data_IF_473296854186
#
_entry.id   IF_473296854186
#
_cell.length_a   1.000
_cell.length_b   1.000
_cell.length_c   1.000
_cell.angle_alpha   90.00
_cell.angle_beta   90.00
_cell.angle_gamma   90.00
#
_symmetry.space_group_name_H-M   'P 1'
#
loop_
_entity.id
_entity.type
_entity.pdbx_description
1 polymer ?
#
# COMPACT_ATOMS: atom_id res chain seq x y z
N UNK A 1 -27.88 -62.74 5.40
CA UNK A 1 -27.78 -60.78 5.62
C UNK A 1 -26.94 -60.77 5.12
N UNK A 2 -26.69 -59.85 3.93
CA UNK A 2 -25.54 -59.44 3.36
C UNK A 2 -25.57 -58.23 3.05
N UNK A 3 -24.55 -57.28 4.36
CA UNK A 3 -24.03 -55.90 4.62
C UNK A 3 -23.97 -55.60 2.98
N UNK A 4 -24.50 -54.62 2.03
CA UNK A 4 -23.99 -54.15 1.16
C UNK A 4 -23.34 -52.89 1.45
N UNK A 5 -21.56 -52.59 1.46
CA UNK A 5 -21.02 -51.78 1.43
C UNK A 5 -21.09 -50.48 0.22
N UNK A 6 -21.17 -49.51 0.98
CA UNK A 6 -21.41 -48.33 0.03
C UNK A 6 -20.14 -47.98 -0.54
N UNK A 7 -19.73 -48.28 -1.85
CA UNK A 7 -18.34 -47.39 -2.03
C UNK A 7 -18.65 -46.45 -2.65
N UNK A 8 -18.50 -45.32 -1.86
CA UNK A 8 -18.62 -43.72 -2.23
C UNK A 8 -17.53 -43.28 -3.43
N UNK A 9 -18.02 -43.16 -4.22
CA UNK A 9 -17.31 -42.84 -5.66
C UNK A 9 -16.72 -41.19 -5.45
N UNK A 10 -15.66 -40.84 -4.96
CA UNK A 10 -15.22 -40.31 -4.38
C UNK A 10 -14.36 -39.81 -5.85
N UNK A 11 -15.58 -38.91 -6.55
CA UNK A 11 -15.03 -38.42 -8.40
C UNK A 11 -13.92 -38.22 -8.37
N UNK A 12 -13.40 -38.23 -10.11
CA UNK A 12 -12.92 -37.85 -11.11
C UNK A 12 -13.33 -36.43 -11.14
N UNK A 13 -14.28 -35.79 -10.43
CA UNK A 13 -14.74 -34.22 -10.29
C UNK A 13 -13.42 -33.51 -9.51
N UNK A 14 -13.02 -33.99 -8.15
CA UNK A 14 -12.18 -33.53 -7.58
C UNK A 14 -10.46 -33.32 -8.09
N UNK A 15 -10.64 -34.48 -8.85
CA UNK A 15 -8.75 -34.42 -9.75
C UNK A 15 -9.04 -34.06 -10.76
N UNK A 16 -10.35 -33.54 -11.67
CA UNK A 16 -10.32 -32.41 -12.59
C UNK A 16 -10.08 -31.39 -12.04
N UNK A 17 -10.84 -30.59 -11.00
CA UNK A 17 -10.20 -29.46 -10.51
C UNK A 17 -8.97 -29.27 -10.27
N UNK A 18 -8.20 -30.31 -9.04
CA UNK A 18 -6.56 -30.41 -9.42
C UNK A 18 -5.74 -30.06 -10.11
N UNK A 19 -6.01 -30.73 -11.46
CA UNK A 19 -5.28 -30.98 -12.57
C UNK A 19 -6.00 -29.34 -13.62
N UNK A 20 -6.79 -28.66 -13.10
CA UNK A 20 -7.15 -27.54 -13.95
C UNK A 20 -6.52 -26.00 -13.24
N UNK A 21 -6.37 -26.50 -11.70
CA UNK A 21 -5.40 -25.34 -11.22
C UNK A 21 -3.67 -25.56 -11.31
N UNK A 22 -3.30 -26.73 -11.45
CA UNK A 22 -2.18 -26.96 -11.79
C UNK A 22 -1.48 -26.88 -13.30
N UNK A 23 -2.80 -26.90 -14.06
CA UNK A 23 -2.66 -26.44 -15.34
C UNK A 23 -2.57 -25.09 -15.64
N UNK A 24 -3.56 -24.63 -14.92
CA UNK A 24 -3.81 -22.94 -15.14
C UNK A 24 -2.18 -21.84 -14.65
N UNK A 25 -1.66 -22.46 -13.50
CA UNK A 25 -0.18 -22.29 -12.44
C UNK A 25 0.47 -22.50 -13.49
N UNK A 26 1.00 -23.99 -14.10
CA UNK A 26 1.58 -24.20 -15.06
C UNK A 26 2.03 -23.34 -16.52
N UNK A 27 0.83 -22.71 -17.06
CA UNK A 27 0.89 -22.04 -18.05
C UNK A 27 0.52 -20.41 -17.75
N UNK A 28 0.59 -20.03 -16.37
CA UNK A 28 0.95 -18.70 -15.81
C UNK A 28 2.40 -18.63 -15.57
N UNK A 29 2.93 -19.65 -14.71
CA UNK A 29 4.73 -19.66 -15.05
C UNK A 29 4.86 -19.72 -16.37
N UNK A 30 4.93 -20.43 -17.46
CA UNK A 30 4.90 -20.82 -18.71
C UNK A 30 5.34 -19.26 -19.31
N UNK A 31 4.43 -18.32 -18.95
CA UNK A 31 4.08 -17.14 -19.79
C UNK A 31 4.99 -16.21 -18.52
N UNK A 32 5.41 -16.36 -17.81
CA UNK A 32 5.66 -15.11 -17.03
C UNK A 32 8.14 -15.42 -17.25
N UNK A 33 8.48 -14.96 -17.64
CA UNK A 33 10.05 -14.87 -17.33
C UNK A 33 10.61 -15.21 -16.30
N UNK A 34 11.28 -16.76 -16.18
CA UNK A 34 11.47 -16.82 -14.71
C UNK A 34 11.99 -16.14 -14.24
N UNK A 35 13.14 -14.94 -14.48
CA UNK A 35 13.70 -13.27 -13.35
C UNK A 35 12.75 -12.92 -12.49
N UNK A 36 11.37 -12.89 -13.30
CA UNK A 36 10.04 -12.45 -12.75
C UNK A 36 9.06 -13.02 -11.82
N UNK A 37 9.78 -13.95 -11.68
CA UNK A 37 8.89 -15.29 -10.25
C UNK A 37 9.83 -15.63 -8.86
N UNK A 38 9.38 -15.19 -8.56
CA UNK A 38 9.70 -15.11 -6.56
C UNK A 38 9.21 -16.38 -6.18
N UNK A 39 9.95 -17.01 -5.42
CA UNK A 39 9.79 -18.31 -4.81
C UNK A 39 10.04 -18.05 -2.62
N UNK A 40 9.23 -18.35 -2.37
CA UNK A 40 9.50 -18.44 -0.99
C UNK A 40 8.60 -19.83 -0.47
N UNK A 41 9.13 -20.12 0.29
CA UNK A 41 8.82 -21.46 1.22
C UNK A 41 8.97 -21.51 2.43
N UNK A 42 7.52 -21.46 3.62
CA UNK A 42 7.90 -22.01 4.91
C UNK A 42 7.06 -23.30 5.24
N UNK A 43 7.92 -24.07 6.15
CA UNK A 43 7.53 -25.14 6.46
C UNK A 43 5.71 -25.39 7.81
N UNK A 44 5.66 -24.60 8.19
CA UNK A 44 4.77 -24.03 8.68
C UNK A 44 3.62 -22.90 8.97
N UNK A 45 2.35 -22.69 8.52
CA UNK A 45 1.43 -21.73 8.42
C UNK A 45 1.88 -20.56 9.67
N UNK A 46 1.82 -20.91 10.32
CA UNK A 46 2.02 -19.96 12.03
C UNK A 46 3.19 -19.25 12.02
N UNK A 47 3.94 -19.48 10.82
CA UNK A 47 5.49 -18.34 10.78
C UNK A 47 5.00 -17.48 10.09
N UNK A 48 3.84 -17.65 9.43
CA UNK A 48 3.77 -16.36 8.66
C UNK A 48 3.13 -15.15 8.91
N UNK A 49 2.30 -15.25 10.26
CA UNK A 49 2.51 -13.99 11.21
C UNK A 49 3.06 -13.29 11.82
N UNK A 50 3.77 -12.41 11.26
CA UNK A 50 4.61 -11.02 12.27
C UNK A 50 5.49 -10.51 11.19
N UNK A 51 5.49 -9.21 11.74
CA UNK A 51 6.28 -8.30 10.53
C UNK A 51 7.78 -8.64 10.16
N UNK A 52 8.37 -9.43 11.37
CA UNK A 52 10.03 -9.61 11.44
C UNK A 52 9.69 -10.97 10.34
N UNK A 53 8.71 -11.90 9.72
CA UNK A 53 9.22 -13.06 9.28
C UNK A 53 9.63 -13.07 8.10
N UNK A 54 10.57 -13.95 7.60
CA UNK A 54 11.66 -13.98 6.45
C UNK A 54 10.33 -14.09 4.98
N UNK A 55 9.82 -14.64 5.32
CA UNK A 55 8.58 -14.45 3.98
C UNK A 55 7.98 -13.65 3.83
N UNK A 56 7.08 -12.66 4.84
CA UNK A 56 6.73 -11.77 4.91
C UNK A 56 8.14 -10.35 4.38
N UNK A 57 9.29 -10.67 4.65
CA UNK A 57 10.36 -9.41 4.12
C UNK A 57 10.67 -10.20 2.77
N UNK A 58 10.46 -11.34 2.33
CA UNK A 58 10.87 -11.52 1.00
C UNK A 58 9.87 -11.63 0.14
N UNK A 59 8.46 -11.09 0.50
CA UNK A 59 7.36 -10.54 -0.21
C UNK A 59 7.43 -9.75 -0.37
N UNK A 60 7.71 -8.33 0.18
CA UNK A 60 8.06 -7.07 0.58
C UNK A 60 8.88 -7.05 -0.97
N UNK A 61 10.42 -7.60 -0.76
CA UNK A 61 11.17 -7.56 -1.52
C UNK A 61 10.65 -7.96 -2.99
N UNK A 62 10.35 -8.72 -3.02
CA UNK A 62 9.35 -9.14 -4.50
C UNK A 62 8.48 -8.01 -4.85
N UNK A 63 7.41 -7.09 -3.87
CA UNK A 63 6.60 -6.53 -4.24
C UNK A 63 7.62 -5.01 -4.23
N UNK A 64 8.79 -4.72 -4.36
CA UNK A 64 9.74 -3.79 -4.86
C UNK A 64 10.51 -4.10 -6.22
N UNK A 65 10.61 -5.49 -6.16
CA UNK A 65 11.16 -5.46 -7.59
C UNK A 65 10.16 -5.98 -8.93
N UNK A 66 9.12 -5.18 -8.26
CA UNK A 66 7.68 -5.54 -9.49
C UNK A 66 7.80 -7.38 -9.90
N UNK A 67 7.92 -8.06 -9.18
CA UNK A 67 7.76 -9.53 -9.66
C UNK A 67 6.07 -9.28 -10.12
N UNK A 68 5.82 -10.25 -11.46
CA UNK A 68 4.80 -10.66 -11.93
C UNK A 68 4.03 -11.54 -11.23
N UNK A 69 4.98 -12.46 -10.24
CA UNK A 69 3.96 -13.48 -10.06
C UNK A 69 5.07 -13.89 -8.52
N UNK A 70 4.61 -14.15 -7.46
CA UNK A 70 5.05 -14.52 -6.55
C UNK A 70 4.48 -15.87 -5.98
N UNK A 71 5.68 -16.71 -5.78
CA UNK A 71 4.95 -18.24 -5.44
C UNK A 71 5.50 -18.28 -3.86
N UNK A 72 4.20 -18.59 -3.21
CA UNK A 72 4.11 -19.03 -1.68
C UNK A 72 4.11 -20.74 -1.87
N UNK A 73 5.27 -21.25 -1.10
CA UNK A 73 4.46 -22.57 -0.58
C UNK A 73 5.07 -22.65 0.74
N UNK A 74 3.98 -23.62 1.22
CA UNK A 74 4.05 -23.77 3.04
C UNK A 74 3.60 -25.12 2.95
N UNK A 75 3.71 -25.93 4.46
CA UNK A 75 3.00 -27.13 4.67
C UNK A 75 2.19 -26.64 5.62
N UNK A 76 1.27 -27.90 6.26
CA UNK A 76 0.08 -27.62 7.25
C UNK A 76 -0.24 -29.09 7.87
N UNK A 77 0.43 -29.23 9.14
CA UNK A 77 -0.44 -30.68 9.35
C UNK A 77 -1.63 -30.96 9.29
N UNK A 78 -2.51 -29.84 9.61
CA UNK A 78 -4.02 -30.21 9.14
C UNK A 78 -4.18 -29.31 7.83
N UNK A 79 -5.54 -29.23 7.29
CA UNK A 79 -6.59 -28.93 6.13
C UNK A 79 -6.65 -27.55 6.41
N UNK A 80 -6.06 -26.60 5.60
CA UNK A 80 -5.94 -25.12 6.04
C UNK A 80 -7.67 -24.89 5.51
N UNK A 81 -8.92 -24.74 6.59
CA UNK A 81 -10.13 -24.93 6.68
C UNK A 81 -10.70 -23.17 6.70
N UNK A 82 -9.52 -22.53 6.66
CA UNK A 82 -10.01 -20.78 6.62
C UNK A 82 -9.70 -20.68 4.74
N UNK A 83 -10.74 -19.53 4.32
CA UNK A 83 -10.34 -19.26 3.00
C UNK A 83 -8.94 -19.02 2.70
N UNK A 84 -8.55 -19.53 1.55
CA UNK A 84 -6.63 -18.96 1.69
C UNK A 84 -6.84 -17.87 0.99
N UNK A 85 -7.58 -16.81 0.50
CA UNK A 85 -7.72 -15.66 0.30
C UNK A 85 -7.50 -14.59 1.57
N UNK A 86 -8.00 -15.05 2.98
CA UNK A 86 -7.81 -14.51 4.46
C UNK A 86 -6.01 -14.91 4.71
N UNK A 87 -5.64 -15.58 4.91
CA UNK A 87 -4.30 -15.80 5.10
C UNK A 87 -3.32 -15.31 3.95
N UNK A 88 -3.36 -15.04 3.06
CA UNK A 88 -2.86 -14.24 1.74
C UNK A 88 -3.04 -13.06 1.96
N UNK A 89 -4.68 -12.15 2.48
CA UNK A 89 -4.55 -10.84 3.09
C UNK A 89 -3.72 -10.72 3.58
N UNK A 90 -3.24 -11.32 4.76
CA UNK A 90 -2.96 -11.29 6.34
C UNK A 90 -1.07 -10.99 5.83
N UNK A 91 -0.94 -12.08 5.16
CA UNK A 91 0.61 -12.05 4.60
C UNK A 91 0.88 -10.96 3.79
N UNK A 92 0.00 -10.44 3.01
CA UNK A 92 0.10 -9.36 2.02
C UNK A 92 0.19 -7.67 2.92
N UNK A 93 -0.66 -7.73 3.68
CA UNK A 93 -1.09 -6.99 5.06
C UNK A 93 0.48 -6.52 5.68
N UNK A 94 1.03 -7.59 6.10
CA UNK A 94 2.33 -7.50 6.67
C UNK A 94 3.34 -7.38 5.61
N UNK A 95 3.29 -7.70 4.66
CA UNK A 95 4.15 -7.73 3.65
C UNK A 95 4.11 -5.86 3.73
N UNK A 96 2.92 -4.88 3.18
CA UNK A 96 2.53 -3.91 3.34
C UNK A 96 2.80 -3.00 4.46
N UNK A 97 3.18 -3.43 5.61
CA UNK A 97 3.20 -3.19 7.05
C UNK A 97 4.85 -2.07 6.81
N UNK A 98 3.75 -0.71 7.78
CA UNK A 98 5.31 0.50 7.99
C UNK A 98 6.43 -0.33 8.18
N UNK A 99 7.42 0.37 8.17
CA UNK A 99 9.29 0.17 8.28
C UNK A 99 9.48 1.56 8.32
N UNK A 100 11.20 1.29 8.64
CA UNK A 100 11.67 2.39 8.62
C UNK A 100 11.74 3.06 7.07
N UNK A 101 12.12 1.95 6.00
CA UNK A 101 12.44 2.34 4.78
C UNK A 101 11.08 3.16 4.33
N UNK A 102 12.07 4.63 3.63
CA UNK A 102 11.38 5.28 2.76
C UNK A 102 10.11 4.67 1.73
N UNK A 103 10.72 3.59 0.71
CA UNK A 103 10.39 3.19 -0.38
C UNK A 103 9.19 1.88 0.20
N UNK A 104 9.09 1.71 1.69
CA UNK A 104 8.01 0.25 1.92
C UNK A 104 6.50 0.98 3.05
N UNK A 105 6.12 -0.09 3.16
CA UNK A 105 4.92 0.45 4.21
C UNK A 105 3.74 1.25 2.96
N UNK A 106 3.38 2.61 3.75
CA UNK A 106 2.73 3.01 2.95
C UNK A 106 2.95 3.17 1.18
N UNK A 107 4.28 3.77 1.00
CA UNK A 107 4.85 3.58 -0.28
C UNK A 107 4.08 2.56 -0.88
N UNK A 108 4.64 1.24 -0.51
CA UNK A 108 4.09 0.78 -1.08
C UNK A 108 2.97 0.05 -1.27
N UNK A 109 2.14 0.09 -0.04
CA UNK A 109 0.62 -0.05 -0.26
C UNK A 109 -0.05 0.83 -1.00
N UNK A 110 0.22 2.25 -1.08
CA UNK A 110 -0.52 2.81 -2.16
C UNK A 110 -0.14 3.17 -3.46
N UNK A 111 1.33 2.14 -4.21
CA UNK A 111 1.79 2.34 -5.16
C UNK A 111 1.05 1.08 -6.05
N UNK A 112 0.35 0.27 -5.58
CA UNK A 112 -0.20 -0.97 -7.06
C UNK A 112 -1.90 -0.71 -6.20
N UNK A 113 -2.33 -1.57 -7.24
CA UNK A 113 -3.26 -2.14 -7.46
C UNK A 113 -4.18 -3.31 -7.23
N UNK A 114 -3.36 -3.71 -5.89
CA UNK A 114 -4.00 -5.35 -5.29
C UNK A 114 -3.47 -6.29 -6.33
N UNK A 115 -3.81 -7.63 -6.04
CA UNK A 115 -3.41 -8.87 -5.99
C UNK A 115 -4.85 -9.70 -6.65
N UNK A 116 -4.23 -10.80 -7.31
CA UNK A 116 -5.06 -11.94 -7.63
C UNK A 116 -4.43 -12.78 -7.52
N UNK A 117 -5.19 -13.97 -6.68
CA UNK A 117 -4.66 -15.27 -5.86
C UNK A 117 -4.88 -16.40 -6.87
N UNK A 118 -3.96 -17.38 -7.35
CA UNK A 118 -4.13 -18.88 -7.60
C UNK A 118 -3.78 -19.91 -6.73
N UNK A 119 -4.27 -20.76 -6.34
CA UNK A 119 -3.82 -21.81 -4.94
C UNK A 119 -4.11 -23.21 -5.64
N UNK A 120 -3.04 -24.67 -4.85
CA UNK A 120 -3.59 -25.71 -5.17
C UNK A 120 -3.12 -26.29 -3.99
N UNK A 121 -3.57 -27.69 -3.32
CA UNK A 121 -3.12 -28.20 -2.46
C UNK A 121 -2.60 -29.88 -2.52
N UNK A 122 -1.49 -30.21 -2.03
CA UNK A 122 -1.45 -31.99 -2.02
C UNK A 122 -1.68 -32.44 -0.85
N UNK A 123 -2.66 -33.29 0.02
CA UNK A 123 -2.63 -34.37 0.79
C UNK A 123 -1.31 -35.57 0.55
N UNK A 124 -0.34 -35.43 1.53
CA UNK A 124 0.92 -35.88 1.75
C UNK A 124 0.13 -36.54 3.24
N UNK A 125 1.41 -37.96 3.40
CA UNK A 125 1.32 -38.63 5.04
C UNK A 125 1.20 -37.97 5.95
N UNK A 126 1.61 -37.27 6.10
CA UNK A 126 1.99 -35.91 7.47
C UNK A 126 1.52 -34.44 7.41
N UNK A 127 0.47 -34.59 6.34
CA UNK A 127 -0.28 -33.38 6.21
C UNK A 127 -0.70 -32.95 4.81
N UNK A 128 -0.65 -31.63 4.73
CA UNK A 128 -0.66 -30.72 3.45
C UNK A 128 -0.01 -30.22 3.13
N UNK A 129 0.80 -29.78 1.25
CA UNK A 129 1.37 -29.03 1.12
C UNK A 129 0.78 -28.14 -0.05
N UNK A 130 0.60 -26.57 0.14
CA UNK A 130 0.07 -25.52 -0.25
C UNK A 130 0.92 -24.92 -1.57
N UNK A 131 0.55 -24.62 -2.76
CA UNK A 131 1.25 -23.69 -3.16
C UNK A 131 0.42 -22.53 -3.84
N UNK A 132 0.51 -21.25 -3.56
CA UNK A 132 -0.29 -20.39 -3.83
C UNK A 132 0.34 -19.51 -4.51
N UNK A 133 -0.30 -19.15 -5.85
CA UNK A 133 0.50 -17.96 -6.88
C UNK A 133 -0.18 -16.68 -6.14
N UNK A 134 0.33 -15.41 -6.27
CA UNK A 134 -0.18 -14.26 -5.80
C UNK A 134 0.58 -13.61 -7.13
N UNK A 135 -0.28 -12.77 -7.94
CA UNK A 135 -0.05 -11.82 -8.84
C UNK A 135 0.04 -10.21 -8.48
N UNK A 136 0.33 -9.67 -8.25
CA UNK A 136 -0.01 -8.08 -7.98
C UNK A 136 0.00 -6.99 -9.28
N UNK A 137 -0.78 -6.27 -9.23
CA UNK A 137 -0.76 -5.15 -10.35
C UNK A 137 -0.15 -4.16 -9.87
N UNK A 138 0.91 -3.47 -10.53
CA UNK A 138 1.85 -2.49 -10.08
C UNK A 138 0.75 -0.96 -11.13
N UNK A 139 1.29 -0.40 -10.48
CA UNK A 139 0.57 1.38 -10.88
C UNK A 139 1.77 2.26 -11.96
N UNK A 140 3.42 1.20 -11.68
CA UNK A 140 4.56 1.74 -12.42
C UNK A 140 5.26 0.24 -12.80
N UNK A 141 6.08 1.22 -13.21
CA UNK A 141 7.61 0.45 -13.42
C UNK A 141 8.77 0.01 -12.55
N UNK A 142 9.57 -0.70 -12.64
CA UNK A 142 10.59 -0.20 -11.94
C UNK A 142 11.85 0.68 -12.58
N UNK A 143 11.25 1.11 -13.19
CA UNK A 143 12.42 2.07 -14.44
C UNK A 143 11.45 3.48 -14.18
N UNK A 144 10.70 3.41 -13.67
CA UNK A 144 9.81 4.95 -13.58
C UNK A 144 9.79 4.70 -11.27
N UNK A 145 10.14 3.67 -10.75
CA UNK A 145 10.68 3.93 -9.69
C UNK A 145 11.96 4.67 -9.15
N UNK A 146 12.71 3.65 -10.21
CA UNK A 146 14.08 4.34 -10.47
C UNK A 146 14.10 6.00 -10.62
N UNK A 147 13.60 6.21 -11.23
CA UNK A 147 13.14 7.69 -11.73
C UNK A 147 12.76 8.39 -10.58
N UNK A 148 11.99 7.85 -9.51
CA UNK A 148 11.71 8.36 -8.55
C UNK A 148 13.12 8.76 -7.70
N UNK A 149 13.15 7.66 -6.97
CA UNK A 149 14.44 7.70 -6.72
C UNK A 149 15.25 8.67 -7.24
N UNK A 150 15.73 8.89 -8.10
CA UNK A 150 16.52 9.66 -8.52
C UNK A 150 16.38 11.49 -8.49
N UNK A 151 14.94 11.43 -8.39
CA UNK A 151 14.33 12.74 -8.60
C UNK A 151 13.73 12.98 -6.82
N UNK A 152 13.87 12.13 -5.55
CA UNK A 152 13.71 11.99 -4.63
C UNK A 152 14.89 12.97 -4.16
N UNK A 153 16.05 12.19 -4.15
CA UNK A 153 17.56 12.67 -4.10
C UNK A 153 17.56 14.15 -4.66
N UNK A 154 17.40 14.42 -5.71
CA UNK A 154 17.65 15.95 -6.41
C UNK A 154 16.92 16.92 -6.01
N UNK A 155 15.81 16.68 -5.54
CA UNK A 155 14.37 17.54 -4.87
C UNK A 155 15.55 18.02 -3.13
N UNK A 156 15.73 16.52 -2.88
CA UNK A 156 16.64 16.95 -0.97
C UNK A 156 17.87 17.40 -1.32
N UNK A 157 18.42 17.28 -2.41
CA UNK A 157 19.85 18.69 -2.54
C UNK A 157 19.23 19.83 -2.96
N UNK A 158 18.70 19.98 -3.77
CA UNK A 158 17.23 21.39 -4.21
C UNK A 158 17.55 21.88 -2.83
N UNK A 159 16.51 21.12 -2.06
CA UNK A 159 16.27 22.01 -0.87
C UNK A 159 17.30 22.06 0.39
N UNK A 160 18.80 21.47 0.22
CA UNK A 160 19.45 21.77 1.19
C UNK A 160 18.89 21.07 2.14
N UNK A 161 18.43 19.88 2.39
CA UNK A 161 17.90 19.23 3.20
C UNK A 161 19.21 18.44 4.09
N UNK A 162 19.30 18.24 5.19
CA UNK A 162 20.87 17.75 6.04
C UNK A 162 19.94 17.19 7.79
N UNK A 163 21.05 16.64 7.82
CA UNK A 163 20.85 15.68 9.23
C UNK A 163 20.58 17.09 10.35
N UNK A 164 21.56 17.68 9.89
CA UNK A 164 21.18 19.38 11.02
C UNK A 164 19.98 19.75 10.97
N UNK A 165 19.45 20.04 9.91
CA UNK A 165 18.29 21.25 9.79
C UNK A 165 17.41 20.76 10.86
N UNK A 166 16.89 21.33 11.15
CA UNK A 166 15.40 21.11 12.30
C UNK A 166 14.13 20.60 11.87
N UNK A 167 13.73 19.77 11.93
CA UNK A 167 12.44 19.14 11.74
C UNK A 167 11.30 19.76 10.54
N UNK A 168 10.97 20.36 11.69
CA UNK A 168 10.08 21.87 11.36
C UNK A 168 10.65 22.16 9.61
N UNK A 169 11.89 23.09 10.04
CA UNK A 169 11.99 23.42 8.59
C UNK A 169 12.15 22.31 7.68
N UNK A 170 12.88 21.24 7.62
CA UNK A 170 12.54 20.02 6.67
C UNK A 170 11.13 20.01 6.00
N UNK A 171 10.33 19.47 7.00
CA UNK A 171 8.79 19.40 6.68
C UNK A 171 8.58 20.65 6.02
N UNK A 172 8.77 21.86 6.40
CA UNK A 172 8.11 22.72 5.71
C UNK A 172 8.99 23.01 4.19
N UNK A 173 9.75 22.81 3.99
CA UNK A 173 10.58 22.75 2.29
C UNK A 173 9.68 21.92 1.24
N UNK A 174 9.86 20.82 2.00
CA UNK A 174 9.58 19.24 1.31
C UNK A 174 7.71 19.86 1.10
N UNK A 175 7.08 20.11 2.19
CA UNK A 175 5.71 20.97 2.22
C UNK A 175 5.63 21.88 0.79
N UNK A 176 6.39 23.08 0.80
CA UNK A 176 6.53 23.62 -0.23
C UNK A 176 6.96 23.42 -1.37
N UNK A 177 7.75 22.19 -1.83
CA UNK A 177 8.25 22.03 -2.88
C UNK A 177 6.76 21.19 -3.66
N UNK A 178 5.84 20.12 -2.90
CA UNK A 178 5.06 19.88 -3.00
C UNK A 178 4.15 20.63 -4.15
N UNK A 179 3.73 21.94 -3.21
CA UNK A 179 2.38 22.72 -2.87
C UNK A 179 2.98 23.48 -4.46
N UNK A 180 4.27 23.93 -4.63
CA UNK A 180 4.70 24.45 -5.67
C UNK A 180 5.03 23.49 -6.77
N UNK A 181 5.20 22.93 -6.53
CA UNK A 181 5.54 21.57 -7.83
C UNK A 181 4.38 20.73 -8.70
N UNK A 182 3.74 20.30 -8.07
CA UNK A 182 2.62 19.40 -7.84
C UNK A 182 1.37 20.45 -8.59
N UNK A 183 0.59 19.82 -9.83
CA UNK A 183 -0.28 20.50 -10.05
C UNK A 183 -1.60 19.45 -9.97
N UNK A 184 -2.96 19.60 -9.60
CA UNK A 184 -4.03 19.15 -9.64
C UNK A 184 -4.64 17.89 -11.08
N UNK A 185 -4.58 17.32 -11.07
CA UNK A 185 -5.18 16.59 -12.32
C UNK A 185 -5.94 16.37 -12.86
N UNK A 186 -6.45 17.54 -13.23
CA UNK A 186 -7.76 17.27 -13.39
C UNK A 186 -8.61 16.49 -15.00
N UNK A 187 -7.31 16.55 -15.60
CA UNK A 187 -7.70 15.75 -17.06
C UNK A 187 -7.80 14.48 -16.77
N UNK A 188 -6.67 13.98 -15.86
CA UNK A 188 -6.90 12.16 -15.83
C UNK A 188 -8.04 11.79 -14.24
N UNK A 189 -8.43 12.66 -14.38
CA UNK A 189 -9.51 12.97 -12.91
C UNK A 189 -10.78 10.88 -12.69
N UNK A 190 -11.41 11.26 -13.82
CA UNK A 190 -12.31 10.97 -14.47
C UNK A 190 -11.38 9.43 -15.50
N UNK A 191 -10.20 9.08 -15.71
CA UNK A 191 -9.66 7.99 -16.49
C UNK A 191 -9.37 7.09 -15.41
N UNK A 192 -10.45 5.81 -14.67
CA UNK A 192 -9.68 4.49 -14.32
C UNK A 192 -8.68 4.08 -14.44
N UNK A 193 -8.22 3.78 -15.94
CA UNK A 193 -7.20 3.25 -16.19
C UNK A 193 -6.11 4.23 -16.54
N UNK A 194 -5.80 5.55 -15.61
CA UNK A 194 -4.96 6.11 -15.54
C UNK A 194 -4.20 6.27 -14.03
N UNK A 195 -3.33 4.96 -13.53
CA UNK A 195 -3.04 4.85 -12.57
C UNK A 195 -1.82 6.11 -11.92
N UNK A 196 -1.05 6.68 -13.18
CA UNK A 196 0.10 7.44 -12.62
C UNK A 196 -0.65 8.66 -11.58
N UNK A 197 -1.70 9.16 -11.80
CA UNK A 197 -2.31 10.25 -11.02
C UNK A 197 -2.30 9.93 -9.93
N UNK A 198 -1.94 9.09 -9.52
CA UNK A 198 -2.32 8.64 -7.98
C UNK A 198 -0.83 7.77 -7.30
N UNK A 199 0.08 8.27 -8.14
CA UNK A 199 1.88 7.85 -7.37
C UNK A 199 2.46 8.62 -7.19
N UNK A 200 3.88 8.71 -6.37
CA UNK A 200 5.02 9.27 -6.66
C UNK A 200 5.63 9.74 -7.86
N UNK A 201 5.46 8.81 -9.00
CA UNK A 201 5.87 9.59 -10.46
C UNK A 201 5.04 9.90 -11.08
N UNK A 202 3.80 10.31 -11.08
CA UNK A 202 2.57 10.86 -11.57
C UNK A 202 2.87 12.51 -10.80
N UNK A 203 3.28 12.26 -9.43
CA UNK A 203 3.44 13.78 -8.86
C UNK A 203 4.94 14.36 -9.10
N UNK A 204 5.83 13.63 -9.12
CA UNK A 204 7.71 14.24 -9.01
C UNK A 204 7.88 14.07 -10.19
N UNK A 205 7.45 13.35 -11.20
CA UNK A 205 8.47 13.19 -12.52
C UNK A 205 6.98 13.79 -13.59
N UNK A 206 6.13 13.81 -13.37
CA UNK A 206 5.13 14.56 -14.41
C UNK A 206 4.50 15.71 -13.53
N UNK A 207 4.41 16.56 -12.24
CA UNK A 207 4.15 17.46 -12.16
C UNK A 207 2.67 17.35 -11.82
N UNK A 208 2.11 16.01 -11.72
CA UNK A 208 0.39 16.19 -11.47
C UNK A 208 0.07 15.23 -11.15
N UNK A 209 -1.05 15.20 -10.41
CA UNK A 209 -1.78 14.11 -9.41
C UNK A 209 -3.22 14.38 -8.66
N UNK A 210 -3.56 13.52 -8.34
CA UNK A 210 -5.12 13.67 -7.66
C UNK A 210 -4.16 13.61 -6.28
N UNK A 211 -5.06 13.46 -5.01
CA UNK A 211 -4.66 13.52 -3.55
C UNK A 211 -3.92 12.32 -3.21
N UNK A 212 -4.37 11.15 -3.77
CA UNK A 212 -3.37 10.54 -3.43
C UNK A 212 -1.71 10.28 -3.96
N UNK A 213 -1.85 10.71 -5.08
CA UNK A 213 -0.26 11.26 -5.33
C UNK A 213 0.16 11.82 -4.81
N UNK A 214 -0.38 13.46 -4.41
CA UNK A 214 0.38 14.19 -3.72
C UNK A 214 0.67 13.34 -1.92
N UNK A 215 -0.29 13.05 -1.57
CA UNK A 215 0.54 12.56 -0.57
C UNK A 215 1.13 10.95 -0.51
N UNK A 216 1.05 10.62 -1.49
CA UNK A 216 2.52 9.50 -1.70
C UNK A 216 4.10 10.26 -1.94
N UNK A 217 3.98 11.40 -2.90
CA UNK A 217 5.13 12.09 -3.38
C UNK A 217 5.79 12.78 -1.56
N UNK A 218 4.57 13.22 -1.02
CA UNK A 218 5.13 14.24 0.77
C UNK A 218 5.28 13.30 1.49
N UNK A 219 4.83 11.59 1.58
CA UNK A 219 5.43 10.59 2.57
C UNK A 219 6.77 10.11 2.04
N UNK A 220 7.12 10.19 0.73
CA UNK A 220 8.66 9.74 0.13
C UNK A 220 9.38 10.54 0.37
N UNK A 221 8.96 11.82 0.35
CA UNK A 221 10.34 12.77 0.59
C UNK A 221 10.19 13.14 1.80
N UNK A 222 9.21 13.22 2.52
CA UNK A 222 9.46 12.89 4.49
C UNK A 222 10.24 11.91 4.98
N UNK A 223 9.73 10.79 4.45
CA UNK A 223 10.82 9.50 4.83
C UNK A 223 11.93 9.66 4.50
N UNK A 224 12.59 9.95 3.40
CA UNK A 224 13.80 10.05 2.93
C UNK A 224 14.51 11.06 3.46
N UNK A 225 13.82 12.36 4.60
CA UNK A 225 14.41 12.66 4.59
C UNK A 225 14.41 12.72 6.59
N UNK A 226 14.43 11.70 6.87
CA UNK A 226 14.43 10.65 8.12
C UNK A 226 13.17 11.16 8.85
N UNK A 227 11.85 12.55 8.19
CA UNK A 227 10.94 12.69 9.25
C UNK A 227 9.92 11.47 9.12
N UNK A 228 9.08 10.78 9.92
CA UNK A 228 7.77 10.01 10.41
C UNK A 228 6.87 10.46 9.45
N UNK A 229 6.32 9.72 9.18
CA UNK A 229 5.13 10.11 7.97
C UNK A 229 4.42 8.93 8.04
N UNK A 230 2.82 8.99 7.82
CA UNK A 230 2.37 8.05 7.45
C UNK A 230 1.43 8.58 6.27
N UNK A 231 0.25 7.80 5.66
CA UNK A 231 -0.81 8.30 4.38
C UNK A 231 -2.01 7.53 5.46
N UNK A 232 -3.10 8.70 5.23
CA UNK A 232 -4.35 8.89 5.57
C UNK A 232 -4.94 8.43 4.24
N UNK A 233 -5.95 7.63 4.60
CA UNK A 233 -7.59 7.86 3.74
C UNK A 233 -8.61 7.96 4.16
N UNK A 234 -9.80 8.00 3.66
CA UNK A 234 -10.68 8.66 4.10
C UNK A 234 -11.67 9.71 3.89
N UNK A 235 -12.40 10.30 3.90
CA UNK A 235 -13.46 11.11 3.60
C UNK A 235 -13.19 12.65 4.01
N UNK A 236 -13.24 13.43 3.10
CA UNK A 236 -13.74 15.06 2.88
C UNK A 236 -14.77 15.43 2.61
N UNK A 237 -15.08 16.45 3.27
CA UNK A 237 -16.24 17.39 3.09
C UNK A 237 -15.93 18.20 1.75
N UNK A 238 -16.54 17.97 0.43
CA UNK A 238 -16.81 18.23 -0.72
C UNK A 238 -16.42 20.47 -1.04
N UNK A 239 -15.17 20.73 -0.74
CA UNK A 239 -15.54 22.29 -1.03
C UNK A 239 -15.89 22.50 -2.57
N UNK A 240 -16.88 23.59 -2.11
CA UNK A 240 -17.35 24.18 -3.83
C UNK A 240 -16.41 24.88 -3.67
N UNK A 241 -15.60 25.16 -4.79
CA UNK A 241 -14.61 25.98 -5.24
C UNK A 241 -14.85 26.99 -5.90
N UNK A 242 -16.65 26.77 -6.65
CA UNK A 242 -16.97 27.74 -7.52
C UNK A 242 -18.04 28.43 -7.08
N UNK A 243 -18.19 28.27 -5.74
CA UNK A 243 -19.57 28.94 -5.03
C UNK A 243 -19.17 29.56 -3.58
N UNK A 244 -19.53 30.66 -3.30
CA UNK A 244 -19.06 31.55 -1.81
C UNK A 244 -20.08 30.86 -1.10
N UNK A 245 -20.81 29.78 -1.28
CA UNK A 245 -22.58 29.59 -0.51
C UNK A 245 -22.54 28.06 -0.25
N UNK A 246 -22.27 27.64 0.58
CA UNK A 246 -22.50 26.23 1.52
C UNK A 246 -21.85 25.55 1.09
N UNK A 247 -21.63 24.76 2.17
CA UNK A 247 -20.30 23.29 2.41
C UNK A 247 -21.51 22.87 2.53
N UNK A 248 -21.41 21.71 0.82
CA UNK A 248 -22.08 20.78 0.33
C UNK A 248 -21.74 19.25 1.45
N UNK A 249 -22.49 19.08 2.11
CA UNK A 249 -22.57 17.64 2.87
C UNK A 249 -22.17 16.42 2.39
N UNK A 250 -21.75 16.24 1.05
CA UNK A 250 -21.20 15.76 -0.23
C UNK A 250 -19.64 15.35 0.28
N UNK A 251 -19.26 14.19 0.75
CA UNK A 251 -17.71 13.82 1.12
C UNK A 251 -17.57 13.31 -0.20
N UNK A 252 -15.95 13.67 -0.44
CA UNK A 252 -15.31 12.49 -0.98
C UNK A 252 -14.19 11.69 -0.39
N UNK A 253 -13.98 10.59 -1.05
CA UNK A 253 -12.64 9.81 -0.80
C UNK A 253 -11.55 10.64 -1.14
N UNK A 254 -10.76 10.71 -0.09
CA UNK A 254 -9.58 11.65 0.13
C UNK A 254 -8.32 10.61 0.82
N UNK A 255 -7.07 11.22 0.00
CA UNK A 255 -5.95 10.81 0.94
C UNK A 255 -4.83 12.04 1.27
N UNK A 256 -4.20 12.33 2.66
CA UNK A 256 -3.63 13.16 3.19
C UNK A 256 -2.63 12.72 4.19
N UNK A 257 -1.75 13.29 4.64
CA UNK A 257 -0.16 12.16 5.93
C UNK A 257 -0.58 13.00 7.01
N UNK A 258 -0.39 12.09 7.63
CA UNK A 258 0.26 12.16 9.31
C UNK A 258 1.49 12.74 8.82
N UNK A 259 1.93 13.73 9.70
CA UNK A 259 3.47 14.08 9.96
C UNK A 259 4.03 14.04 11.56
N UNK A 260 5.40 13.56 11.77
CA UNK A 260 5.33 13.76 12.87
C UNK A 260 6.67 14.55 13.18
N UNK A 261 5.94 15.65 14.70
CA UNK A 261 7.04 16.28 15.09
C UNK A 261 7.18 16.19 16.37
N UNK A 262 8.47 16.12 16.63
CA UNK A 262 9.00 15.71 18.58
C UNK A 262 7.49 14.89 19.20
N UNK A 263 7.86 13.56 18.21
CA UNK A 263 7.24 12.76 18.89
C UNK A 263 5.64 13.11 18.76
N UNK A 264 4.58 13.79 18.44
CA UNK A 264 2.98 13.88 18.18
C UNK A 264 3.22 13.63 16.67
N UNK A 265 2.06 13.76 15.69
CA UNK A 265 1.59 13.90 14.48
C UNK A 265 0.43 14.60 14.39
N UNK A 266 0.98 15.31 13.43
CA UNK A 266 -0.10 16.68 12.69
C UNK A 266 -0.44 15.97 11.25
N UNK A 267 -1.75 16.29 11.00
CA UNK A 267 -2.08 16.26 9.90
C UNK A 267 -1.74 17.19 8.70
N UNK A 268 -1.33 16.83 7.54
CA UNK A 268 -1.23 17.87 6.54
C UNK A 268 -1.60 17.74 5.57
N UNK A 269 -2.37 18.04 4.45
CA UNK A 269 -2.99 18.19 3.67
C UNK A 269 -2.59 19.13 2.64
N UNK A 270 -1.83 19.18 1.62
CA UNK A 270 -0.91 20.25 0.73
C UNK A 270 -1.79 19.98 -0.71
N UNK A 271 -2.72 18.93 -0.61
CA UNK A 271 -3.91 19.19 -2.00
C UNK A 271 -4.90 20.18 -1.74
N UNK A 272 -5.41 20.09 -0.44
CA UNK A 272 -6.36 21.34 -0.48
C UNK A 272 -5.68 22.46 -0.30
N UNK A 273 -4.51 22.52 0.50
CA UNK A 273 -4.07 24.24 0.21
C UNK A 273 -3.49 24.14 -1.21
N UNK A 274 -3.35 23.36 -1.91
CA UNK A 274 -3.17 24.01 -3.19
C UNK A 274 -4.29 24.33 -4.21
N UNK A 275 -5.57 23.36 -4.05
CA UNK A 275 -6.31 23.80 -3.95
C UNK A 275 -7.21 25.03 -4.16
N UNK A 276 -7.29 25.33 -2.79
CA UNK A 276 -6.86 26.66 -2.28
C UNK A 276 -6.65 27.61 -2.52
N UNK A 277 -5.61 27.61 -2.57
CA UNK A 277 -4.18 28.49 -2.54
C UNK A 277 -4.19 29.11 -1.07
N UNK A 278 -4.15 27.95 -0.30
CA UNK A 278 -3.48 28.74 1.11
C UNK A 278 -2.61 27.81 2.04
N UNK A 279 -2.65 28.51 3.57
CA UNK A 279 -1.90 26.70 4.03
C UNK A 279 -2.44 26.72 5.23
N UNK A 280 -3.49 26.43 5.44
CA UNK A 280 -4.89 26.22 6.27
C UNK A 280 -4.79 24.59 6.81
N UNK A 281 -4.38 23.74 5.66
CA UNK A 281 -4.02 22.27 6.79
C UNK A 281 -2.29 22.07 6.58
N UNK A 282 -1.86 22.99 6.31
CA UNK A 282 -0.55 22.42 7.07
C UNK A 282 -0.30 22.06 8.88
N UNK A 283 -0.02 21.07 9.33
CA UNK A 283 0.08 21.02 10.80
C UNK A 283 -0.34 21.16 11.40
N UNK A 284 -2.12 20.24 11.45
CA UNK A 284 -3.07 20.68 11.50
C UNK A 284 -2.94 19.55 13.32
N UNK A 285 -3.44 19.98 14.29
CA UNK A 285 -4.69 18.95 15.35
C UNK A 285 -5.39 18.16 14.44
N UNK A 286 -5.77 17.30 15.08
CA UNK A 286 -7.44 17.02 14.58
C UNK A 286 -8.53 17.42 15.22
N UNK A 287 -8.48 18.67 16.37
CA UNK A 287 -9.64 19.88 16.26
C UNK A 287 -9.72 20.70 15.69
N UNK A 288 -8.68 21.04 14.45
CA UNK A 288 -8.63 21.39 13.66
C UNK A 288 -8.54 21.36 12.25
N UNK A 289 -8.95 19.99 12.12
CA UNK A 289 -9.00 19.39 10.83
C UNK A 289 -10.59 18.51 11.25
N UNK A 290 -11.59 18.92 11.29
CA UNK A 290 -13.00 18.53 11.75
C UNK A 290 -13.75 18.11 10.11
N UNK A 291 -12.97 18.87 9.21
CA UNK A 291 -14.20 18.27 7.62
C UNK A 291 -13.05 16.96 6.95
N UNK A 292 -12.36 16.69 7.82
CA UNK A 292 -11.62 15.34 7.42
C UNK A 292 -12.19 13.83 8.16
N UNK A 293 -12.69 12.64 7.69
CA UNK A 293 -13.12 11.65 8.17
C UNK A 293 -12.10 10.41 8.11
N UNK A 294 -11.42 10.01 8.99
CA UNK A 294 -10.57 8.94 8.33
C UNK A 294 -11.17 7.33 8.20
N UNK A 295 -10.88 6.95 7.52
CA UNK A 295 -11.07 5.19 7.37
C UNK A 295 -10.98 4.57 9.06
N UNK A 296 -11.92 3.71 9.08
CA UNK A 296 -12.09 2.59 10.40
C UNK A 296 -10.57 2.11 10.62
N UNK A 297 -9.57 2.07 9.81
CA UNK A 297 -8.56 1.37 9.95
C UNK A 297 -7.62 2.66 11.34
N UNK A 298 -7.66 3.77 10.49
CA UNK A 298 -6.94 4.85 11.44
C UNK A 298 -7.74 5.20 12.79
N UNK A 299 -8.85 4.77 13.23
CA UNK A 299 -9.50 5.08 14.30
C UNK A 299 -9.64 4.23 15.36
N UNK A 300 -8.62 3.34 15.46
CA UNK A 300 -8.20 2.17 16.50
C UNK A 300 -7.44 3.00 17.43
N UNK A 301 -7.98 2.08 18.78
CA UNK A 301 -7.18 2.53 19.86
C UNK A 301 -5.28 2.28 19.53
N UNK A 302 -5.06 1.35 19.17
CA UNK A 302 -4.00 0.56 18.82
C UNK A 302 -3.15 1.75 18.08
N UNK A 303 -4.21 2.17 16.81
CA UNK A 303 -3.50 3.31 15.83
C UNK A 303 -2.82 4.66 16.53
N UNK A 304 -4.16 5.20 17.97
CA UNK A 304 -3.71 6.25 18.50
C UNK A 304 -2.51 6.01 19.73
N UNK A 305 -2.50 5.02 19.65
CA UNK A 305 -1.42 4.68 20.50
C UNK A 305 0.36 4.57 19.98
N UNK A 306 0.06 4.46 18.67
CA UNK A 306 1.43 4.27 17.69
C UNK A 306 1.74 5.22 17.21
N UNK A 307 0.60 6.30 16.62
CA UNK A 307 0.62 7.47 16.23
C UNK A 307 -0.01 8.51 16.73
N UNK A 308 0.50 9.00 18.26
CA UNK A 308 0.17 9.90 19.39
C UNK A 308 -0.23 11.51 18.49
N UNK A 309 -1.38 11.79 18.26
CA UNK A 309 -1.67 13.30 17.69
C UNK A 309 -1.14 14.22 18.76
N UNK A 310 -1.01 15.12 17.53
CA UNK A 310 -0.78 16.90 18.56
C UNK A 310 -2.42 17.30 18.79
N UNK A 311 -2.56 17.81 20.28
CA UNK A 311 -3.16 18.63 20.67
C UNK A 311 -3.98 19.91 20.39
N UNK A 312 -2.36 20.75 19.67
CA UNK A 312 -2.89 21.94 19.28
C UNK A 312 -2.29 22.10 18.06
N UNK A 313 -2.81 22.80 17.17
CA UNK A 313 -1.98 22.90 15.71
C UNK A 313 -0.53 23.48 15.88
N UNK A 314 0.55 23.53 14.98
CA UNK A 314 1.89 23.92 14.94
C UNK A 314 1.88 24.92 14.92
#
# INVERSE_FOLDING_TARGET
MKRRGRAVKIGLAGCGILLVVFAVIFFVIRRVPEENIAYHYSEDVSFIFGNDNQVVASIRKSLKAHDRLIILRFQSEQEVTEDISVVVGDIMNFALYDTDAPDEGDYLRYQYGGYTISYSHVSQENGYEYEVGIEPVYYTTCEQEEAVDEKVAQILEELEISDRMPDIEKIRRIYGYVYEHVEYDDIHKKNENYHLKSTAYGALIYERALCQGYSVAMYRLLREAGIDARIITGYARRMNVDSQSEVSDATEFHAWNLVCLNGKYYNVDVTWDKLLGTEEYFMKSDRSFDDHVRDAEFLTEEFYQRYPMAEEDY
#
